data_IF_703552106508
#
_entry.id   IF_703552106508
#
_cell.length_a   1.000
_cell.length_b   1.000
_cell.length_c   1.000
_cell.angle_alpha   90.00
_cell.angle_beta   90.00
_cell.angle_gamma   90.00
#
_symmetry.space_group_name_H-M   'P 1'
#
loop_
_entity.id
_entity.type
_entity.pdbx_description
1 polymer ?
#
# COMPACT_ATOMS: atom_id res chain seq x y z
N UNK A 1 -15.85 21.77 15.44
CA UNK A 1 -16.37 21.92 14.41
C UNK A 1 -15.81 23.18 13.03
N UNK A 2 -15.56 24.51 13.30
CA UNK A 2 -15.63 25.60 12.65
C UNK A 2 -13.98 25.87 12.92
N UNK A 3 -13.28 26.10 13.85
CA UNK A 3 -11.76 25.77 14.31
C UNK A 3 -11.48 24.81 13.68
N UNK A 4 -12.13 23.76 12.98
CA UNK A 4 -11.14 22.39 12.36
C UNK A 4 -11.40 22.82 10.93
N UNK A 5 -12.11 23.73 10.52
CA UNK A 5 -12.71 23.90 8.97
C UNK A 5 -11.37 25.17 8.72
N UNK A 6 -11.08 26.14 9.78
CA UNK A 6 -10.38 26.75 9.55
C UNK A 6 -9.07 26.47 9.63
N UNK A 7 -8.53 25.66 10.36
CA UNK A 7 -7.14 25.13 10.63
C UNK A 7 -7.00 24.31 9.01
N UNK A 8 -7.97 23.40 9.02
CA UNK A 8 -7.52 22.58 7.63
C UNK A 8 -7.58 23.39 6.19
N UNK A 9 -8.08 24.39 6.23
CA UNK A 9 -7.51 25.62 5.09
C UNK A 9 -6.81 26.10 5.03
N UNK A 10 -6.11 26.17 6.37
CA UNK A 10 -5.01 27.01 6.69
C UNK A 10 -3.79 26.15 6.27
N UNK A 11 -3.93 25.01 6.71
CA UNK A 11 -3.28 23.75 5.98
C UNK A 11 -3.17 23.28 4.83
N UNK A 12 -4.39 24.10 4.17
CA UNK A 12 -4.33 23.49 2.75
C UNK A 12 -3.61 24.50 2.10
N UNK A 13 -3.76 25.81 2.46
CA UNK A 13 -2.52 26.96 1.76
C UNK A 13 -0.72 26.37 1.83
N UNK A 14 -0.71 26.41 3.12
CA UNK A 14 0.48 25.80 3.67
C UNK A 14 0.62 24.88 2.46
N UNK A 15 0.35 23.63 2.21
CA UNK A 15 0.74 22.63 1.67
C UNK A 15 0.50 22.76 -0.12
N UNK A 16 -0.22 23.59 -0.33
CA UNK A 16 0.32 24.39 -1.72
C UNK A 16 1.00 25.29 -2.31
N UNK A 17 1.72 25.94 -0.87
CA UNK A 17 2.81 26.22 -0.59
C UNK A 17 4.29 25.61 -0.76
N UNK A 18 3.85 24.31 -0.69
CA UNK A 18 5.19 23.35 -0.53
C UNK A 18 5.47 23.48 0.96
N UNK A 19 5.06 24.25 2.18
CA UNK A 19 5.64 24.62 3.55
C UNK A 19 4.85 22.84 4.37
N UNK A 20 5.42 22.25 3.95
CA UNK A 20 4.50 20.89 4.72
C UNK A 20 4.88 20.73 6.18
N UNK A 21 5.77 20.97 6.70
CA UNK A 21 5.61 20.86 8.29
C UNK A 21 4.77 22.34 8.91
N UNK A 22 4.53 23.15 8.44
CA UNK A 22 3.31 23.82 8.68
C UNK A 22 2.14 23.40 8.15
N UNK A 23 2.17 22.48 7.17
CA UNK A 23 0.37 21.98 7.06
C UNK A 23 0.03 20.88 8.09
N UNK A 24 1.49 20.37 8.24
CA UNK A 24 1.37 19.04 9.06
C UNK A 24 0.52 19.55 10.53
N UNK A 25 0.98 21.20 10.85
CA UNK A 25 0.50 21.45 12.44
C UNK A 25 -0.62 21.84 12.79
N UNK A 26 -0.94 22.50 11.22
CA UNK A 26 -2.71 22.87 11.18
C UNK A 26 -3.39 21.97 10.79
N UNK A 27 -2.67 20.85 10.11
CA UNK A 27 -4.09 19.48 9.92
C UNK A 27 -3.80 18.95 11.17
N UNK A 28 -2.82 18.28 12.10
CA UNK A 28 -2.83 18.10 13.30
C UNK A 28 -3.74 19.08 14.28
N UNK A 29 -4.03 20.61 13.83
CA UNK A 29 -5.02 21.10 14.76
C UNK A 29 -6.41 20.96 14.46
N UNK A 30 -6.27 20.08 13.09
CA UNK A 30 -7.58 20.08 12.76
C UNK A 30 -8.38 18.77 12.96
N UNK A 31 -7.36 17.56 13.21
CA UNK A 31 -7.62 16.24 13.98
C UNK A 31 -7.69 16.44 15.54
N UNK A 32 -7.43 17.18 16.16
CA UNK A 32 -7.56 17.68 17.64
C UNK A 32 -9.16 18.19 17.70
N UNK A 33 -9.72 19.14 16.50
CA UNK A 33 -10.73 20.17 16.81
C UNK A 33 -12.26 19.06 16.34
N UNK A 34 -11.43 18.06 15.35
CA UNK A 34 -12.66 16.93 14.65
C UNK A 34 -12.01 15.88 14.57
N UNK A 35 -11.70 14.95 15.47
CA UNK A 35 -11.19 13.29 15.93
C UNK A 35 -11.87 12.91 14.73
N UNK A 36 -12.75 12.87 14.23
CA UNK A 36 -13.51 11.94 13.97
C UNK A 36 -13.70 12.35 12.18
N UNK A 37 -13.23 13.22 11.59
CA UNK A 37 -13.27 13.52 10.13
C UNK A 37 -11.98 12.80 9.53
N UNK A 38 -12.12 11.78 8.46
CA UNK A 38 -11.62 11.00 7.91
C UNK A 38 -10.73 11.88 6.99
N UNK A 39 -11.55 12.83 6.71
CA UNK A 39 -10.44 14.13 5.45
C UNK A 39 -9.16 14.87 6.32
N UNK A 40 -9.57 14.84 7.47
CA UNK A 40 -8.24 15.59 7.98
C UNK A 40 -7.37 14.77 8.37
N UNK A 41 -7.55 13.25 8.24
CA UNK A 41 -6.27 12.68 8.90
C UNK A 41 -5.83 12.23 7.31
N UNK A 42 -6.33 12.06 6.22
CA UNK A 42 -5.79 11.91 5.04
C UNK A 42 -4.84 13.00 4.65
N UNK A 43 -5.34 14.26 4.77
CA UNK A 43 -4.74 15.38 4.54
C UNK A 43 -3.43 15.89 5.32
N UNK A 44 -3.41 15.15 6.56
CA UNK A 44 -2.24 14.85 7.27
C UNK A 44 -1.44 14.14 6.93
N UNK A 45 -1.80 12.82 6.23
CA UNK A 45 -0.90 11.61 5.55
C UNK A 45 -0.36 12.14 4.64
N UNK A 46 -1.22 13.10 3.36
CA UNK A 46 -0.90 13.86 2.18
C UNK A 46 0.69 14.81 2.50
N UNK A 47 0.43 15.58 3.46
CA UNK A 47 1.53 16.27 4.23
C UNK A 47 2.88 15.87 4.49
N UNK A 48 2.54 14.45 5.86
CA UNK A 48 3.61 13.87 5.98
C UNK A 48 4.29 13.15 4.96
N UNK A 49 3.49 12.51 3.77
CA UNK A 49 4.03 11.72 2.91
C UNK A 49 4.98 12.60 1.78
N UNK A 50 5.27 13.75 1.81
CA UNK A 50 6.18 15.19 1.29
C UNK A 50 7.14 14.93 1.53
N UNK A 51 6.94 14.86 3.37
CA UNK A 51 8.58 15.10 3.78
C UNK A 51 9.07 13.36 4.20
N UNK A 52 8.62 12.62 3.18
CA UNK A 52 9.04 11.19 3.18
C UNK A 52 8.56 10.42 5.04
N UNK A 53 8.27 10.61 6.00
CA UNK A 53 7.27 10.25 7.16
C UNK A 53 6.45 9.80 6.52
N UNK A 54 6.48 7.94 5.73
CA UNK A 54 5.94 7.26 5.28
C UNK A 54 5.48 6.45 6.60
N UNK A 55 5.91 6.25 7.13
CA UNK A 55 5.30 5.13 8.66
C UNK A 55 4.22 6.18 9.64
N UNK A 56 4.40 7.49 9.89
CA UNK A 56 3.46 7.90 10.42
C UNK A 56 1.99 8.19 9.35
N UNK A 57 2.53 8.64 8.14
CA UNK A 57 1.92 9.14 7.04
C UNK A 57 0.73 7.76 6.49
N UNK A 58 1.20 6.60 7.35
CA UNK A 58 0.38 5.36 6.68
C UNK A 58 -0.60 5.45 8.01
N UNK A 59 -0.23 5.49 9.15
CA UNK A 59 -1.06 5.45 10.22
C UNK A 59 -2.13 6.67 10.61
N UNK A 60 -1.86 7.51 9.63
CA UNK A 60 -2.87 8.93 9.32
C UNK A 60 -4.33 8.28 8.61
N UNK A 61 -3.68 7.46 6.81
CA UNK A 61 -4.46 6.65 6.45
C UNK A 61 -5.38 5.74 6.86
N UNK A 62 -4.63 4.94 7.65
CA UNK A 62 -5.66 4.14 8.84
C UNK A 62 -6.49 4.75 9.45
N UNK A 63 -5.88 5.81 9.73
CA UNK A 63 -7.10 6.26 10.82
C UNK A 63 -8.54 6.73 10.33
N UNK A 64 -7.59 7.35 8.93
CA UNK A 64 -8.87 7.94 8.05
C UNK A 64 -10.29 7.10 7.37
N UNK A 65 -9.07 5.43 7.46
CA UNK A 65 -10.11 4.59 7.05
C UNK A 65 -11.12 3.92 8.16
N UNK A 66 -10.09 4.14 8.99
CA UNK A 66 -11.46 3.37 10.33
C UNK A 66 -12.54 4.06 10.67
N UNK A 67 -12.13 5.57 10.59
CA UNK A 67 -13.30 6.44 10.76
C UNK A 67 -14.29 6.72 9.38
N UNK A 68 -13.83 6.20 8.06
CA UNK A 68 -14.56 5.98 6.90
C UNK A 68 -13.89 5.34 6.04
N UNK A 69 -14.14 3.86 6.24
CA UNK A 69 -14.19 2.70 5.11
C UNK A 69 -14.47 3.08 3.74
N UNK A 70 -15.23 3.78 3.52
CA UNK A 70 -15.90 4.46 1.83
C UNK A 70 -14.95 5.21 1.50
N UNK A 71 -13.79 5.64 2.29
CA UNK A 71 -13.10 7.22 1.36
C UNK A 71 -11.81 6.89 0.92
N UNK A 72 -12.41 6.61 -0.47
CA UNK A 72 -11.37 5.88 -1.70
C UNK A 72 -10.15 6.96 -1.55
N UNK A 73 -10.10 8.07 -0.95
CA UNK A 73 -8.61 9.09 -1.39
C UNK A 73 -7.84 8.78 -0.23
N UNK A 74 -8.29 8.23 0.50
CA UNK A 74 -7.38 7.58 1.77
C UNK A 74 -6.68 6.13 1.33
N UNK A 75 -7.91 4.93 0.58
CA UNK A 75 -7.43 4.02 0.48
C UNK A 75 -5.93 4.07 -1.01
N UNK A 76 -6.14 5.19 -1.58
CA UNK A 76 -5.41 5.35 -2.83
C UNK A 76 -4.29 6.07 -2.48
N UNK A 77 -3.96 6.80 -1.01
CA UNK A 77 -3.11 7.93 -0.42
C UNK A 77 -2.10 6.35 0.38
N UNK A 78 -2.97 5.75 0.82
CA UNK A 78 -2.43 4.41 1.59
C UNK A 78 -1.64 3.37 0.50
N UNK A 79 -2.12 3.17 -0.55
CA UNK A 79 -1.45 2.67 -1.72
C UNK A 79 -0.38 3.34 -1.97
N UNK A 80 -0.21 4.43 -2.16
CA UNK A 80 0.54 5.76 -2.61
C UNK A 80 2.24 5.50 -1.63
N UNK A 81 1.69 5.60 -0.81
CA UNK A 81 2.33 5.15 0.85
C UNK A 81 3.17 3.99 0.92
N UNK A 82 2.48 2.81 0.89
CA UNK A 82 3.08 1.55 0.60
C UNK A 82 4.25 0.99 -0.67
N UNK A 83 3.70 1.92 -2.02
CA UNK A 83 4.24 1.76 -2.98
C UNK A 83 5.78 2.85 -2.75
N UNK A 84 5.48 3.64 -2.29
CA UNK A 84 7.34 4.23 -1.39
C UNK A 84 7.71 3.56 -0.98
N UNK A 85 7.42 3.16 -0.34
CA UNK A 85 7.88 1.99 1.31
C UNK A 85 8.12 0.58 0.68
N UNK A 86 7.91 0.46 -0.66
CA UNK A 86 8.27 -1.03 -1.74
C UNK A 86 7.70 -1.59 -0.92
N UNK A 87 6.45 -1.69 -0.16
CA UNK A 87 5.59 -2.78 0.20
C UNK A 87 4.66 -3.04 -0.75
N UNK A 88 5.13 -3.28 -2.17
CA UNK A 88 4.20 -3.25 -3.46
C UNK A 88 2.88 -4.44 -3.15
N UNK A 89 3.37 -5.71 -2.30
CA UNK A 89 2.03 -6.36 -2.63
C UNK A 89 0.76 -5.70 -1.26
N UNK A 90 1.33 -4.89 -0.32
CA UNK A 90 0.24 -4.30 0.37
C UNK A 90 -0.33 -3.24 -0.27
N UNK A 91 0.34 -2.13 -1.58
CA UNK A 91 0.03 -1.60 -2.43
C UNK A 91 -0.99 -1.52 -3.27
N UNK A 92 -0.71 -2.91 -4.51
CA UNK A 92 -1.98 -3.56 -4.80
C UNK A 92 -3.33 -3.78 -4.02
N UNK A 93 -3.05 -4.40 -2.98
CA UNK A 93 -3.81 -4.98 -1.53
C UNK A 93 -4.63 -3.48 -1.95
N UNK A 94 -4.60 -2.32 -1.21
CA UNK A 94 -5.10 -0.69 -1.02
C UNK A 94 -5.23 -0.14 -2.15
N UNK A 95 -5.23 -0.50 -2.91
CA UNK A 95 -5.95 0.35 -4.28
C UNK A 95 -6.64 -0.43 -5.13
N UNK A 96 -7.00 -2.11 -4.77
CA UNK A 96 -7.50 -2.86 -5.26
C UNK A 96 -9.11 -2.76 -3.87
N UNK A 97 -8.58 -2.52 -2.75
CA UNK A 97 -9.80 -2.15 -1.52
C UNK A 97 -9.98 -0.78 -2.37
N UNK A 98 -9.77 0.36 -2.33
CA UNK A 98 -10.03 1.76 -3.32
C UNK A 98 -11.03 1.60 -4.49
N UNK A 99 -10.70 0.69 -5.40
CA UNK A 99 -11.49 0.00 -6.21
C UNK A 99 -12.79 -0.64 -5.80
N UNK A 100 -12.82 -1.27 -5.18
CA UNK A 100 -14.13 -1.76 -4.37
C UNK A 100 -15.16 -1.17 -3.70
N UNK A 101 -14.56 0.40 -3.76
CA UNK A 101 -15.67 1.18 -3.42
C UNK A 101 -15.80 2.69 -4.45
N UNK A 102 -15.14 2.60 -5.34
CA UNK A 102 -14.96 3.28 -6.34
C UNK A 102 -14.63 2.75 -7.76
N UNK A 103 -15.23 1.77 -8.55
CA UNK A 103 -14.72 0.88 -9.25
C UNK A 103 -13.84 1.69 -10.58
N UNK A 104 -14.16 3.10 -10.61
CA UNK A 104 -13.69 4.00 -11.78
C UNK A 104 -12.47 4.66 -11.40
N UNK A 105 -12.49 4.50 -10.19
CA UNK A 105 -11.42 5.85 -9.46
C UNK A 105 -10.29 5.78 -9.89
N UNK A 106 -9.34 6.60 -10.85
CA UNK A 106 -8.19 6.63 -11.81
C UNK A 106 -6.99 6.70 -10.71
N UNK A 107 -7.26 7.27 -9.49
CA UNK A 107 -6.19 6.91 -8.27
C UNK A 107 -5.72 5.67 -8.64
N UNK A 108 -6.32 5.21 -8.11
CA UNK A 108 -6.13 3.43 -7.35
C UNK A 108 -6.20 2.43 -8.96
N UNK A 109 -6.38 2.95 -10.05
CA UNK A 109 -6.30 2.31 -11.26
C UNK A 109 -4.97 2.44 -11.59
N UNK A 110 -4.50 3.87 -11.98
CA UNK A 110 -3.44 4.38 -12.38
C UNK A 110 -1.98 3.55 -10.81
N UNK A 111 -2.39 3.79 -9.71
CA UNK A 111 -1.00 3.31 -8.26
C UNK A 111 -1.45 1.76 -8.77
N UNK A 112 -2.54 0.63 -9.02
CA UNK A 112 -2.21 -0.40 -9.75
C UNK A 112 -1.58 -0.87 -10.65
N UNK A 113 -1.60 0.09 -11.70
CA UNK A 113 -0.70 -0.01 -13.23
C UNK A 113 0.91 -0.01 -13.04
N UNK A 114 0.73 1.07 -12.35
CA UNK A 114 2.15 1.25 -11.68
C UNK A 114 3.39 0.69 -10.79
N UNK A 115 2.46 -0.18 -9.67
CA UNK A 115 2.67 -0.94 -9.07
C UNK A 115 3.20 -2.47 -9.85
N UNK A 116 1.98 -2.65 -10.53
CA UNK A 116 2.30 -4.15 -11.36
C UNK A 116 3.71 -4.05 -12.34
N UNK A 117 3.84 -2.46 -12.94
CA UNK A 117 4.95 -2.50 -14.09
C UNK A 117 6.18 -2.05 -13.15
N UNK A 118 5.99 -2.11 -11.69
CA UNK A 118 7.89 -2.07 -11.34
C UNK A 118 8.10 -3.46 -10.57
N UNK A 119 6.69 -4.42 -10.46
CA UNK A 119 6.75 -5.42 -10.12
C UNK A 119 7.45 -6.39 -11.50
N UNK A 120 6.82 -5.88 -12.73
CA UNK A 120 7.34 -6.84 -14.06
C UNK A 120 8.56 -6.73 -14.25
N UNK A 121 9.17 -5.20 -13.86
CA UNK A 121 10.04 -4.84 -14.30
C UNK A 121 11.19 -5.56 -13.74
N UNK A 122 11.18 -5.61 -12.29
CA UNK A 122 12.30 -6.36 -11.04
C UNK A 122 12.29 -8.02 -11.88
N UNK A 123 11.01 -8.53 -11.98
CA UNK A 123 10.71 -10.07 -12.68
C UNK A 123 11.66 -10.00 -13.99
N UNK A 124 11.41 -9.06 -14.81
CA UNK A 124 12.28 -9.32 -15.96
C UNK A 124 13.54 -8.89 -16.49
N UNK A 125 14.37 -7.44 -15.25
CA UNK A 125 15.94 -7.69 -15.31
C UNK A 125 16.58 -8.63 -14.00
N UNK A 126 15.78 -9.47 -13.51
CA UNK A 126 16.38 -10.78 -12.55
C UNK A 126 17.44 -9.30 -11.19
N UNK A 127 16.98 -8.45 -11.29
CA UNK A 127 17.64 -8.01 -9.79
C UNK A 127 16.60 -7.79 -8.66
N UNK A 128 17.34 -8.02 -7.92
CA UNK A 128 17.04 -8.24 -6.44
C UNK A 128 16.43 -6.55 -5.56
N UNK A 129 15.50 -6.15 -5.42
CA UNK A 129 15.25 -5.20 -4.94
C UNK A 129 14.98 -5.45 -3.42
N UNK A 130 16.57 -5.40 -2.48
CA UNK A 130 16.61 -5.97 -1.69
C UNK A 130 15.54 -5.24 0.12
N UNK A 131 15.21 -3.85 -0.49
CA UNK A 131 14.64 -3.03 0.63
C UNK A 131 12.77 -4.26 0.24
N UNK A 132 12.64 -4.11 -0.84
CA UNK A 132 11.25 -4.54 -1.19
C UNK A 132 11.25 -6.14 -0.61
N UNK A 133 12.12 -7.02 -0.62
CA UNK A 133 12.06 -8.23 -0.36
C UNK A 133 12.35 -8.37 1.47
N UNK A 134 13.54 -7.58 1.60
CA UNK A 134 13.25 -7.11 3.23
C UNK A 134 11.94 -6.86 4.11
N UNK A 135 10.85 -6.19 3.51
CA UNK A 135 9.90 -5.82 3.80
C UNK A 135 8.75 -6.69 3.55
N UNK A 136 8.95 -7.83 2.59
CA UNK A 136 8.18 -9.08 2.23
C UNK A 136 8.44 -9.65 3.55
N UNK A 137 9.88 -9.94 3.85
CA UNK A 137 10.30 -11.03 4.95
C UNK A 137 9.64 -10.65 6.51
N UNK A 138 9.42 -9.17 6.22
CA UNK A 138 9.61 -8.89 7.78
C UNK A 138 7.76 -8.53 7.88
N UNK A 139 6.88 -9.15 6.56
CA UNK A 139 5.76 -8.99 6.79
C UNK A 139 5.24 -10.14 7.19
N UNK A 140 4.33 -10.45 8.41
CA UNK A 140 3.69 -11.67 9.12
C UNK A 140 2.76 -12.31 8.14
N UNK A 141 2.31 -11.64 7.14
CA UNK A 141 1.37 -12.64 6.62
C UNK A 141 2.00 -13.30 5.21
N UNK A 142 3.09 -12.58 4.93
CA UNK A 142 4.00 -13.39 4.00
C UNK A 142 4.53 -14.23 4.54
N UNK A 143 5.21 -14.37 6.05
CA UNK A 143 5.86 -15.30 6.78
C UNK A 143 4.79 -16.61 7.32
N UNK A 144 3.29 -15.88 6.79
CA UNK A 144 2.59 -17.41 7.06
C UNK A 144 2.40 -18.31 5.88
N UNK A 145 2.28 -17.34 4.74
CA UNK A 145 2.02 -17.71 3.57
C UNK A 145 3.36 -18.87 3.05
N UNK A 146 4.83 -18.25 3.35
CA UNK A 146 5.62 -19.34 3.61
C UNK A 146 5.92 -20.77 4.42
N UNK A 147 5.03 -20.20 5.26
CA UNK A 147 4.88 -21.70 6.23
C UNK A 147 4.06 -22.26 5.91
N UNK A 148 2.99 -21.91 5.01
CA UNK A 148 2.06 -22.94 4.68
C UNK A 148 2.87 -23.80 3.77
N UNK A 149 2.16 -25.53 3.99
CA UNK A 149 2.94 -26.67 3.79
C UNK A 149 2.71 -27.23 1.99
N UNK A 150 1.35 -26.57 1.65
CA UNK A 150 1.08 -26.34 0.21
C UNK A 150 2.00 -25.78 -0.36
N UNK A 151 1.93 -24.37 -0.34
CA UNK A 151 2.94 -23.59 -0.86
C UNK A 151 4.33 -23.75 -0.73
N UNK A 152 5.26 -24.65 0.75
CA UNK A 152 6.25 -25.04 0.41
C UNK A 152 6.68 -26.28 -0.46
N UNK A 153 5.84 -27.11 -0.36
CA UNK A 153 5.59 -28.50 -1.90
C UNK A 153 5.42 -27.43 -3.01
N UNK A 154 4.88 -26.30 -3.25
CA UNK A 154 4.84 -25.60 -4.72
C UNK A 154 5.92 -24.74 -4.81
N UNK A 155 6.53 -24.29 -3.85
CA UNK A 155 8.12 -23.61 -3.96
C UNK A 155 9.31 -24.76 -4.17
N UNK A 156 9.25 -26.04 -3.90
CA UNK A 156 10.03 -27.02 -3.66
C UNK A 156 9.59 -27.71 -5.69
N UNK A 157 8.33 -27.83 -6.04
CA UNK A 157 8.14 -28.30 -6.93
C UNK A 157 8.31 -27.38 -8.59
N UNK A 158 8.79 -26.05 -8.10
CA UNK A 158 9.14 -25.17 -9.08
C UNK A 158 10.93 -25.25 -9.46
N UNK A 159 11.44 -25.86 -8.78
CA UNK A 159 12.61 -26.61 -8.73
C UNK A 159 13.29 -27.89 -9.45
N UNK A 160 12.20 -28.53 -8.82
CA UNK A 160 12.16 -29.99 -9.16
C UNK A 160 11.03 -31.14 -9.96
N UNK A 161 9.81 -29.78 -9.97
CA UNK A 161 8.50 -30.90 -11.32
C UNK A 161 7.89 -29.92 -11.62
N UNK A 162 7.97 -28.87 -12.45
CA UNK A 162 7.29 -27.62 -13.09
C UNK A 162 6.48 -27.50 -13.59
N UNK A 163 5.94 -29.06 -13.96
CA UNK A 163 4.87 -29.03 -14.10
C UNK A 163 3.60 -28.91 -13.86
N UNK A 164 4.11 -30.09 -12.14
CA UNK A 164 3.20 -30.44 -10.68
C UNK A 164 2.95 -29.15 -10.26
N UNK A 165 4.28 -27.50 -10.38
CA UNK A 165 3.75 -26.93 -9.82
C UNK A 165 3.14 -26.00 -10.26
N UNK A 166 3.39 -25.52 -11.72
CA UNK A 166 2.12 -25.34 -12.75
C UNK A 166 0.36 -25.75 -12.49
N UNK A 167 0.92 -27.17 -12.60
CA UNK A 167 -0.84 -27.61 -12.32
C UNK A 167 -1.20 -26.83 -10.91
N UNK A 168 -0.46 -27.25 -9.47
CA UNK A 168 -0.85 -26.68 -8.68
C UNK A 168 -1.51 -24.86 -8.36
N UNK A 169 -0.81 -24.39 -9.56
CA UNK A 169 -1.53 -22.93 -9.86
C UNK A 169 -2.87 -22.67 -10.43
N UNK A 170 -3.60 -23.96 -10.93
CA UNK A 170 -4.87 -23.73 -11.18
C UNK A 170 -5.49 -23.36 -9.86
N UNK A 171 -5.36 -23.76 -8.89
CA UNK A 171 -5.80 -23.12 -7.35
C UNK A 171 -5.66 -21.95 -7.07
N UNK A 172 -6.32 -20.52 -7.64
CA UNK A 172 -6.66 -19.59 -7.12
C UNK A 172 -5.94 -19.50 -6.21
N UNK A 173 -6.27 -19.96 -5.07
CA UNK A 173 -5.86 -19.77 -3.84
C UNK A 173 -4.51 -19.71 -3.59
N UNK A 174 -3.56 -20.66 -4.17
CA UNK A 174 -2.27 -21.65 -4.29
C UNK A 174 -1.78 -19.69 -5.27
N UNK A 175 -2.11 -20.00 -6.24
CA UNK A 175 -1.82 -18.51 -6.96
C UNK A 175 -1.83 -17.55 -6.58
N UNK A 176 -2.94 -16.98 -5.89
CA UNK A 176 -3.21 -15.94 -4.91
C UNK A 176 -2.06 -15.78 -4.33
N UNK A 177 -1.41 -16.85 -3.26
CA UNK A 177 -0.35 -17.15 -2.47
C UNK A 177 0.83 -16.53 -3.10
N UNK A 178 1.27 -17.22 -4.16
CA UNK A 178 2.52 -17.27 -4.92
C UNK A 178 2.59 -15.64 -5.76
N UNK A 179 1.42 -15.43 -6.36
CA UNK A 179 1.49 -13.74 -6.81
C UNK A 179 1.84 -12.94 -5.70
N UNK A 180 1.14 -12.99 -4.48
CA UNK A 180 1.67 -12.15 -3.06
C UNK A 180 2.86 -12.20 -2.75
N UNK A 181 3.64 -13.81 -2.84
CA UNK A 181 4.94 -13.73 -2.65
C UNK A 181 6.39 -12.64 -4.01
N UNK A 182 5.14 -13.32 -5.05
CA UNK A 182 5.75 -12.39 -5.95
C UNK A 182 6.05 -11.07 -6.09
N UNK A 183 4.84 -10.19 -5.70
CA UNK A 183 4.65 -8.97 -5.31
C UNK A 183 5.56 -8.55 -4.25
N UNK A 184 5.93 -9.03 -2.85
CA UNK A 184 6.43 -8.98 -1.85
C UNK A 184 8.08 -9.19 -2.07
N UNK A 185 8.21 -9.49 -3.23
CA UNK A 185 9.60 -9.62 -3.84
C UNK A 185 10.81 -11.10 -2.93
N UNK A 186 9.95 -11.74 -2.42
CA UNK A 186 10.65 -12.67 -1.39
C UNK A 186 10.75 -13.90 -2.03
N UNK A 187 9.66 -13.94 -3.50
CA UNK A 187 10.00 -14.94 -4.93
C UNK A 187 9.70 -14.17 -6.02
N UNK A 188 10.73 -14.87 -6.78
CA UNK A 188 11.10 -13.97 -8.29
C UNK A 188 11.00 -15.21 -9.21
N UNK A 189 10.07 -14.64 -10.25
CA UNK A 189 9.89 -15.58 -11.59
C UNK A 189 11.43 -15.94 -12.30
N UNK A 190 11.83 -17.22 -12.16
CA UNK A 190 12.92 -17.47 -13.38
C UNK A 190 11.96 -18.34 -14.57
#
# INVERSE_FOLDING_TARGET
PEKGVEAKEKGNEFFRAGKFAEAINEYREATKRDPTNAAYHNNLAAALSKLGDFNTAKEACEKALQLDPTYVKAWAKKGDIEFFMKEYHKALESYKKGLEVESNNPLCQQGLQRTAQKINEANMSGEVDMERAQHGMADPEVQAILSDPVIRNVLRDFQENPMEAQKALADPTVRAKIEKLMAAGVLQAK
#
